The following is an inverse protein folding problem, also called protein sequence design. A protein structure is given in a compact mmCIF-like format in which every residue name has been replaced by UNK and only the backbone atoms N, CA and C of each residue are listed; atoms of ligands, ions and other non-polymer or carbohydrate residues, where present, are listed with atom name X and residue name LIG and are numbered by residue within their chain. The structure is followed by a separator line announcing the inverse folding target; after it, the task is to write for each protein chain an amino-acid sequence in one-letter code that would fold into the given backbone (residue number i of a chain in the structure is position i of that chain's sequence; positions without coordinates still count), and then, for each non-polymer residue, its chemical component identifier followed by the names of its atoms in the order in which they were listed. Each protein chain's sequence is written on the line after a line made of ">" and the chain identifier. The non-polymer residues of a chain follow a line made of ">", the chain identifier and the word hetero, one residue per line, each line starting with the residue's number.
data_IF_009780187579
#
_entry.id   IF_009780187579
#
_cell.length_a   1.000
_cell.length_b   1.000
_cell.length_c   1.000
_cell.angle_alpha   90.00
_cell.angle_beta   90.00
_cell.angle_gamma   90.00
#
_symmetry.space_group_name_H-M   'P 1'
#
loop_
_entity.id
_entity.type
_entity.pdbx_description
1 polymer ?
#
# COMPACT_ATOMS: atom_id res chain seq x y z
N UNK A 1 23.97 55.88 30.83
CA UNK A 1 24.18 54.31 31.51
C UNK A 1 22.34 54.10 31.84
N UNK A 2 21.81 53.08 31.22
CA UNK A 2 20.39 52.46 31.49
C UNK A 2 19.36 52.12 30.47
N UNK A 3 19.81 51.06 29.57
CA UNK A 3 18.94 50.22 28.70
C UNK A 3 17.65 50.50 28.34
N UNK A 4 17.13 50.52 26.91
CA UNK A 4 15.59 50.77 26.57
C UNK A 4 15.73 49.02 26.25
N UNK A 5 14.68 48.51 26.60
CA UNK A 5 14.08 46.97 26.45
C UNK A 5 13.39 47.66 24.61
N UNK A 6 13.48 46.55 23.89
CA UNK A 6 12.25 46.67 22.79
C UNK A 6 11.12 46.18 23.11
N UNK A 7 9.93 46.52 23.44
CA UNK A 7 8.62 45.30 23.42
C UNK A 7 8.89 44.71 22.16
N UNK A 8 8.47 43.21 22.32
CA UNK A 8 7.68 42.33 21.45
C UNK A 8 6.43 42.47 21.38
N UNK A 9 5.94 43.23 20.12
CA UNK A 9 4.89 43.99 19.35
C UNK A 9 4.57 42.90 18.68
N UNK A 10 3.64 41.53 19.24
CA UNK A 10 3.29 40.27 18.41
C UNK A 10 1.90 40.46 17.53
N UNK A 11 2.30 41.17 15.92
CA UNK A 11 1.62 41.17 15.02
C UNK A 11 1.33 40.32 14.17
N UNK A 12 0.24 39.31 14.63
CA UNK A 12 -0.37 38.23 14.08
C UNK A 12 -1.63 38.81 12.84
N UNK A 13 -0.87 39.01 11.65
CA UNK A 13 -1.71 39.26 10.78
C UNK A 13 -2.72 37.99 9.71
N UNK A 14 -3.81 37.89 10.29
CA UNK A 14 -4.76 37.49 9.68
C UNK A 14 -5.21 38.10 8.56
N UNK A 15 -4.73 37.91 7.49
CA UNK A 15 -5.24 38.04 5.52
C UNK A 15 -6.24 37.09 5.04
N UNK A 16 -7.90 36.99 5.51
CA UNK A 16 -8.36 36.51 4.82
C UNK A 16 -8.42 36.38 3.49
N UNK A 17 -8.17 35.51 2.78
CA UNK A 17 -8.29 35.77 0.70
C UNK A 17 -10.11 35.05 0.74
N UNK A 18 -9.99 35.58 -0.32
CA UNK A 18 -11.56 34.89 -0.54
C UNK A 18 -11.74 34.02 -1.66
N UNK A 19 -10.65 33.35 -1.58
CA UNK A 19 -10.57 32.02 -2.43
C UNK A 19 -10.66 30.35 -1.71
N UNK A 20 -11.28 30.16 -1.10
CA UNK A 20 -11.79 29.02 -0.74
C UNK A 20 -11.76 27.87 -1.52
N UNK A 21 -10.51 27.43 -1.57
CA UNK A 21 -9.96 25.60 -2.15
C UNK A 21 -8.78 25.30 -1.50
N UNK A 22 -9.25 24.34 -0.05
CA UNK A 22 -8.43 23.78 0.79
C UNK A 22 -7.19 23.69 0.43
N UNK A 23 -7.12 22.85 -0.68
CA UNK A 23 -5.81 22.23 -1.61
C UNK A 23 -5.05 23.27 -2.08
N UNK A 24 -5.39 24.99 -2.23
CA UNK A 24 -4.46 26.05 -2.52
C UNK A 24 -4.15 26.66 -1.27
N UNK A 25 -4.64 26.75 -0.43
CA UNK A 25 -4.44 27.23 0.94
C UNK A 25 -2.81 26.48 0.76
N UNK A 26 -2.90 25.28 1.06
CA UNK A 26 -1.95 24.27 1.94
C UNK A 26 -0.49 24.87 1.10
N UNK A 27 -0.49 24.84 0.07
CA UNK A 27 0.29 25.05 -1.15
C UNK A 27 0.97 26.75 -0.63
N UNK A 28 0.33 27.84 -0.53
CA UNK A 28 0.80 28.99 -0.33
C UNK A 28 1.29 28.95 1.22
N UNK A 29 0.38 28.31 2.25
CA UNK A 29 1.52 28.07 3.27
C UNK A 29 2.63 27.75 3.30
N UNK A 30 3.30 26.81 2.78
CA UNK A 30 4.51 25.70 2.80
C UNK A 30 5.38 26.89 2.17
N UNK A 31 4.96 27.62 0.75
CA UNK A 31 6.14 28.58 0.66
C UNK A 31 5.98 29.94 1.31
N UNK A 32 4.84 30.57 2.33
CA UNK A 32 4.91 31.76 3.34
C UNK A 32 5.80 31.18 4.43
N UNK A 33 5.72 30.08 4.72
CA UNK A 33 6.43 29.86 6.31
C UNK A 33 7.73 29.29 6.13
N UNK A 34 8.54 29.35 4.90
CA UNK A 34 9.75 28.80 4.36
C UNK A 34 10.09 30.23 3.60
N UNK A 35 9.77 31.34 3.72
CA UNK A 35 9.93 32.43 3.21
C UNK A 35 10.63 32.53 1.70
N UNK A 36 9.48 31.74 0.80
CA UNK A 36 10.12 31.71 -0.52
C UNK A 36 8.70 32.47 -1.64
N UNK A 37 9.81 33.58 -1.92
CA UNK A 37 9.34 34.41 -3.18
C UNK A 37 9.71 33.62 -4.56
N UNK A 38 8.41 33.67 -5.49
CA UNK A 38 9.34 33.60 -6.89
C UNK A 38 9.75 34.40 -7.42
N UNK A 39 11.53 34.34 -8.39
CA UNK A 39 12.17 35.23 -8.85
C UNK A 39 13.59 35.67 -8.52
N UNK A 40 14.29 34.77 -7.08
CA UNK A 40 15.11 35.26 -6.88
C UNK A 40 15.78 33.74 -5.94
N UNK A 41 16.91 33.35 -6.06
CA UNK A 41 17.05 31.63 -5.84
C UNK A 41 17.61 32.50 -4.54
N UNK A 42 17.04 31.50 -3.41
CA UNK A 42 17.33 32.11 -1.86
C UNK A 42 18.45 31.92 -1.29
N UNK A 43 19.69 32.85 -1.12
CA UNK A 43 20.95 32.66 -0.21
C UNK A 43 20.50 31.25 0.75
N UNK A 44 21.39 30.19 0.87
CA UNK A 44 20.83 29.17 1.48
C UNK A 44 20.91 29.48 3.56
N UNK A 45 22.30 30.49 3.25
CA UNK A 45 22.59 30.90 4.43
C UNK A 45 21.06 31.95 5.24
N UNK A 46 20.61 32.68 4.76
CA UNK A 46 19.75 33.17 4.77
C UNK A 46 18.56 32.74 5.28
N UNK A 47 18.14 32.03 4.91
CA UNK A 47 16.91 31.35 5.37
C UNK A 47 16.66 30.89 6.83
N UNK A 48 17.86 30.66 7.32
CA UNK A 48 17.48 30.51 8.88
C UNK A 48 17.34 29.04 9.45
N UNK A 49 16.52 28.57 8.36
CA UNK A 49 15.68 27.47 9.20
C UNK A 49 16.49 25.87 9.21
N UNK A 50 16.63 25.86 10.39
CA UNK A 50 17.57 24.29 11.22
C UNK A 50 16.52 23.27 9.68
N UNK A 51 18.33 22.30 8.72
CA UNK A 51 17.45 21.38 8.64
C UNK A 51 16.56 20.47 8.89
N UNK A 52 16.50 20.14 10.27
CA UNK A 52 15.52 19.10 11.28
C UNK A 52 14.42 19.83 11.30
N UNK A 53 14.23 21.20 10.74
CA UNK A 53 13.13 21.68 10.98
C UNK A 53 12.61 21.30 9.67
N UNK A 54 12.91 21.45 8.60
CA UNK A 54 12.38 21.20 7.17
C UNK A 54 12.31 19.70 7.40
N UNK A 55 13.18 19.13 7.48
CA UNK A 55 13.06 17.47 7.38
C UNK A 55 11.89 17.11 8.11
N UNK A 56 11.56 17.53 9.41
CA UNK A 56 10.15 17.44 9.92
C UNK A 56 8.83 17.91 9.48
N UNK A 57 8.87 18.72 8.77
CA UNK A 57 7.79 19.52 7.88
C UNK A 57 7.54 18.47 6.87
N UNK A 58 8.76 17.93 5.76
CA UNK A 58 8.35 17.64 5.09
C UNK A 58 8.41 15.76 4.89
N UNK A 59 8.88 15.19 6.23
CA UNK A 59 7.62 14.09 6.65
C UNK A 59 6.47 14.28 6.97
N UNK A 60 5.71 14.79 7.07
CA UNK A 60 4.42 15.25 7.13
C UNK A 60 3.48 15.28 5.53
N UNK A 61 4.20 15.42 4.74
CA UNK A 61 3.90 16.13 3.30
C UNK A 61 3.70 14.59 2.52
N UNK A 62 2.32 15.36 1.29
CA UNK A 62 2.43 13.57 0.49
C UNK A 62 2.95 13.64 -0.57
N UNK A 63 3.40 12.20 -0.86
CA UNK A 63 4.02 12.06 -1.86
C UNK A 63 4.24 12.64 -3.27
N UNK A 64 3.15 13.31 -3.62
CA UNK A 64 2.91 14.42 -5.17
C UNK A 64 3.41 15.81 -3.88
N UNK A 65 3.55 16.14 -2.94
CA UNK A 65 3.72 17.44 -2.62
C UNK A 65 5.35 17.44 -2.06
N UNK A 66 6.14 16.29 -1.87
CA UNK A 66 7.29 15.83 -1.57
C UNK A 66 8.12 15.83 -3.45
N UNK A 67 7.10 15.36 -4.09
CA UNK A 67 7.95 15.44 -5.20
C UNK A 67 7.97 17.27 -5.78
N UNK A 68 6.79 17.59 -5.89
CA UNK A 68 6.99 19.12 -5.50
C UNK A 68 8.12 20.00 -5.21
N UNK A 69 8.19 19.70 -3.70
CA UNK A 69 9.13 19.81 -3.14
C UNK A 69 10.96 19.64 -3.84
N UNK A 70 11.15 18.89 -4.08
CA UNK A 70 12.55 18.01 -4.56
C UNK A 70 12.68 18.86 -5.79
N UNK A 71 11.72 19.49 -6.41
CA UNK A 71 11.71 20.46 -7.74
C UNK A 71 12.32 21.90 -7.63
N UNK A 72 12.16 22.44 -6.19
CA UNK A 72 12.28 23.79 -5.10
C UNK A 72 13.83 24.61 -5.67
N UNK A 73 14.63 23.66 -5.33
CA UNK A 73 16.59 23.55 -4.94
C UNK A 73 16.77 22.76 -5.07
N UNK A 74 17.99 22.53 -4.90
CA UNK A 74 18.83 21.39 -4.76
C UNK A 74 19.04 20.95 -3.19
N UNK A 75 18.91 22.06 -2.36
CA UNK A 75 19.38 21.55 -1.08
C UNK A 75 18.04 20.66 -0.42
N UNK A 76 16.95 21.28 -0.94
CA UNK A 76 15.78 20.53 -0.40
C UNK A 76 15.46 18.81 -1.08
N UNK A 77 16.15 18.65 -2.03
CA UNK A 77 16.36 17.29 -3.24
C UNK A 77 17.53 16.95 -2.24
N UNK A 78 18.49 17.61 -2.08
CA UNK A 78 18.89 16.59 -1.38
C UNK A 78 19.18 16.18 0.11
N UNK A 79 18.11 16.92 0.66
CA UNK A 79 17.83 16.46 2.18
C UNK A 79 16.37 15.43 1.97
N UNK A 80 15.35 15.66 1.16
CA UNK A 80 14.37 14.38 0.22
C UNK A 80 15.12 13.23 0.11
N UNK A 81 16.54 13.67 -0.84
CA UNK A 81 16.76 12.12 -1.58
C UNK A 81 17.57 11.48 -1.06
N UNK A 82 17.58 10.98 -0.03
CA UNK A 82 18.36 10.32 1.28
C UNK A 82 17.48 8.85 1.47
N UNK A 83 18.56 7.77 2.05
CA UNK A 83 17.63 6.66 2.31
C UNK A 83 17.13 6.76 3.76
N UNK A 84 17.99 7.93 4.69
CA UNK A 84 17.11 8.14 6.02
C UNK A 84 16.15 8.81 5.92
N UNK A 85 15.63 9.73 4.94
CA UNK A 85 14.20 10.59 4.89
C UNK A 85 13.11 9.38 4.99
N UNK A 86 13.45 8.78 3.48
CA UNK A 86 12.78 7.87 3.37
C UNK A 86 12.17 6.69 3.93
N UNK A 87 12.74 6.18 4.91
CA UNK A 87 12.65 5.21 6.01
C UNK A 87 12.06 5.84 6.81
N UNK A 88 12.81 6.95 7.48
CA UNK A 88 11.70 7.99 8.21
C UNK A 88 10.38 8.06 7.59
N UNK A 89 9.96 8.52 6.59
CA UNK A 89 8.72 8.59 5.70
C UNK A 89 7.87 7.39 6.11
N UNK A 90 8.63 5.71 5.38
CA UNK A 90 7.71 4.98 5.85
C UNK A 90 7.17 4.71 7.13
N UNK A 91 8.38 4.67 8.19
CA UNK A 91 8.24 4.03 9.59
C UNK A 91 7.12 5.27 10.08
N UNK A 92 6.47 6.59 9.65
CA UNK A 92 5.67 7.49 9.77
C UNK A 92 4.24 7.01 9.32
N UNK A 93 4.07 6.84 7.83
CA UNK A 93 2.97 7.01 7.21
C UNK A 93 2.55 5.64 6.88
N UNK A 94 3.11 4.35 7.19
CA UNK A 94 3.11 3.23 6.58
C UNK A 94 3.13 2.04 7.73
N UNK A 95 3.92 2.89 8.70
CA UNK A 95 4.18 1.61 9.97
C UNK A 95 4.24 0.14 9.91
N UNK A 96 5.01 -0.52 10.00
CA UNK A 96 4.98 -2.36 10.02
C UNK A 96 4.58 -2.86 11.16
N UNK A 97 4.55 -2.38 12.28
CA UNK A 97 4.11 -2.85 13.32
C UNK A 97 2.31 -3.66 12.80
N UNK A 98 2.48 -4.92 13.21
CA UNK A 98 1.58 -5.69 12.99
C UNK A 98 0.55 -5.18 13.89
N UNK A 99 -1.19 -5.28 13.25
CA UNK A 99 -2.17 -5.05 13.68
C UNK A 99 -2.98 -6.78 14.00
N UNK A 100 -3.52 -6.83 15.00
CA UNK A 100 -4.43 -7.67 15.32
C UNK A 100 -5.67 -7.98 13.97
N UNK A 101 -6.14 -8.93 13.29
CA UNK A 101 -6.71 -9.10 11.90
C UNK A 101 -8.22 -8.80 12.89
N UNK A 102 -8.99 -7.84 12.96
CA UNK A 102 -10.17 -7.81 13.77
C UNK A 102 -11.03 -9.07 13.32
N UNK A 103 -12.48 -8.91 13.99
CA UNK A 103 -13.29 -10.30 13.90
C UNK A 103 -13.99 -10.33 12.42
N UNK A 104 -13.99 -9.11 11.60
CA UNK A 104 -14.68 -9.10 10.44
C UNK A 104 -13.32 -9.23 9.16
N UNK A 105 -12.06 -9.96 9.50
CA UNK A 105 -11.07 -9.68 8.19
C UNK A 105 -11.00 -11.16 7.72
N UNK A 106 -10.36 -11.35 6.32
CA UNK A 106 -10.19 -12.55 5.62
C UNK A 106 -9.00 -13.19 6.67
N UNK A 107 -7.99 -12.77 6.82
CA UNK A 107 -6.83 -13.30 7.94
C UNK A 107 -7.87 -13.93 9.20
N UNK A 108 -8.52 -13.32 9.57
CA UNK A 108 -8.98 -13.49 11.33
C UNK A 108 -9.89 -14.75 11.02
N UNK A 109 -11.11 -14.44 9.69
CA UNK A 109 -11.98 -15.74 9.17
C UNK A 109 -10.97 -17.11 8.95
N UNK A 110 -9.40 -17.08 7.97
CA UNK A 110 -8.75 -17.83 8.27
C UNK A 110 -8.02 -18.73 9.35
N UNK A 111 -8.01 -18.11 9.98
CA UNK A 111 -7.27 -18.09 11.93
C UNK A 111 -7.83 -19.06 12.51
N UNK A 112 -9.11 -18.21 12.55
CA UNK A 112 -10.28 -18.64 13.36
C UNK A 112 -11.37 -19.63 13.31
N UNK A 113 -12.07 -19.18 12.26
CA UNK A 113 -13.05 -20.35 12.17
C UNK A 113 -12.57 -21.79 11.21
N UNK A 114 -11.34 -21.86 11.05
CA UNK A 114 -11.21 -23.47 10.63
C UNK A 114 -10.87 -23.97 11.58
N UNK A 115 -10.52 -23.45 12.90
CA UNK A 115 -10.60 -23.99 14.65
C UNK A 115 -12.17 -24.98 14.75
N UNK A 116 -13.50 -24.42 14.27
CA UNK A 116 -14.55 -25.18 14.23
C UNK A 116 -14.72 -26.12 13.36
N UNK A 117 -14.95 -26.10 12.09
CA UNK A 117 -14.45 -26.85 11.24
C UNK A 117 -13.72 -27.80 10.89
N UNK A 118 -14.68 -28.96 11.29
CA UNK A 118 -14.01 -30.26 11.47
C UNK A 118 -12.96 -30.69 10.61
N UNK A 119 -11.68 -30.81 11.27
CA UNK A 119 -11.04 -31.24 10.83
C UNK A 119 -10.75 -33.07 10.27
N UNK A 120 -10.81 -33.24 9.24
CA UNK A 120 -10.69 -35.11 8.97
C UNK A 120 -9.76 -35.66 10.10
N UNK A 121 -10.76 -36.93 10.89
CA UNK A 121 -10.05 -37.53 11.84
C UNK A 121 -8.70 -37.68 12.03
N UNK A 122 -7.54 -37.75 12.42
CA UNK A 122 -5.93 -37.83 12.10
C UNK A 122 -5.20 -36.57 11.37
N UNK A 123 -5.47 -35.73 11.37
CA UNK A 123 -4.96 -34.74 10.65
C UNK A 123 -4.20 -33.59 11.90
N UNK A 124 -3.40 -33.20 12.37
CA UNK A 124 -2.89 -32.49 13.25
C UNK A 124 -3.29 -31.11 13.26
N UNK A 125 -3.71 -30.17 14.20
CA UNK A 125 -4.04 -28.94 14.23
C UNK A 125 -3.03 -28.02 13.86
N UNK A 126 -1.49 -28.47 14.17
CA UNK A 126 -0.43 -28.02 13.80
C UNK A 126 -0.20 -28.20 11.88
N UNK A 127 -0.55 -29.17 11.50
CA UNK A 127 -0.72 -29.53 10.17
C UNK A 127 -1.68 -29.30 8.88
N UNK A 128 -2.75 -28.20 9.08
CA UNK A 128 -3.84 -27.77 8.47
C UNK A 128 -3.19 -27.57 6.78
N UNK A 129 -3.95 -28.38 6.49
CA UNK A 129 -3.35 -28.45 4.91
C UNK A 129 -3.97 -27.17 3.85
N UNK A 130 -4.15 -26.94 4.65
CA UNK A 130 -5.06 -25.39 3.43
C UNK A 130 -5.17 -24.54 3.69
N UNK A 131 -4.15 -23.77 4.42
CA UNK A 131 -3.92 -22.11 4.72
C UNK A 131 -2.35 -22.13 4.73
N UNK A 132 -2.45 -20.97 4.43
CA UNK A 132 -0.82 -20.10 4.50
C UNK A 132 -0.14 -20.08 5.78
N UNK A 133 1.48 -21.21 5.52
CA UNK A 133 2.07 -21.58 6.95
C UNK A 133 3.30 -20.98 6.69
N UNK A 134 4.01 -19.82 7.55
CA UNK A 134 3.19 -19.43 8.49
C UNK A 134 1.84 -18.40 8.25
N UNK A 135 1.23 -17.57 8.76
CA UNK A 135 0.05 -17.04 8.67
C UNK A 135 0.61 -15.64 8.10
N UNK A 136 -0.26 -15.17 7.31
CA UNK A 136 0.46 -13.61 6.41
C UNK A 136 0.15 -12.67 8.25
N UNK A 137 0.93 -11.51 7.78
CA UNK A 137 0.57 -10.57 8.98
C UNK A 137 -0.37 -9.73 8.30
N UNK A 138 -1.14 -8.79 9.09
CA UNK A 138 -1.72 -7.07 8.54
C UNK A 138 -0.58 -6.18 9.04
N UNK A 139 -0.77 -5.33 8.70
CA UNK A 139 0.23 -3.78 8.87
C UNK A 139 -1.04 -3.09 9.54
N UNK A 140 -0.33 -2.15 10.09
CA UNK A 140 -1.33 -1.09 10.40
C UNK A 140 -1.67 0.16 9.74
N UNK A 141 -0.94 -0.20 8.51
CA UNK A 141 -2.08 0.66 7.60
C UNK A 141 -3.37 -0.36 6.39
N UNK A 142 -3.59 -1.05 7.38
CA UNK A 142 -4.56 -2.18 6.64
C UNK A 142 -3.91 -2.66 5.83
N UNK A 143 -2.63 -3.21 5.42
CA UNK A 143 -2.10 -4.00 4.62
C UNK A 143 -1.23 -5.28 4.73
N UNK A 144 -2.45 -6.54 3.68
CA UNK A 144 -1.54 -7.80 4.31
C UNK A 144 -0.59 -7.83 3.71
N UNK A 145 0.31 -8.29 4.22
CA UNK A 145 2.06 -8.92 3.48
C UNK A 145 2.41 -10.74 4.08
N UNK A 146 3.29 -10.88 3.22
CA UNK A 146 3.97 -12.11 4.04
C UNK A 146 4.56 -12.24 5.28
N UNK A 147 4.88 -13.11 5.80
CA UNK A 147 5.06 -13.28 7.31
C UNK A 147 6.34 -12.87 6.99
N UNK A 148 6.99 -12.25 8.64
CA UNK A 148 8.58 -11.43 7.80
C UNK A 148 8.59 -10.83 7.00
N UNK A 149 7.90 -10.29 6.32
CA UNK A 149 8.30 -9.41 5.06
C UNK A 149 8.67 -8.30 5.95
N UNK A 150 10.16 -7.59 5.59
CA UNK A 150 10.77 -6.31 6.16
C UNK A 150 10.59 -5.08 5.13
N UNK A 151 10.23 -3.98 5.30
CA UNK A 151 10.64 -2.74 5.18
C UNK A 151 11.80 -2.56 3.83
N UNK A 152 11.34 -1.88 3.09
CA UNK A 152 12.86 -2.35 2.49
C UNK A 152 13.83 -2.05 2.78
N UNK A 153 15.36 -2.13 2.53
CA UNK A 153 16.54 -1.70 2.72
C UNK A 153 17.23 -1.62 1.13
N UNK A 154 18.01 -0.69 1.11
CA UNK A 154 18.43 -0.32 -0.31
C UNK A 154 19.09 0.90 -0.60
N UNK A 155 19.30 1.49 -2.28
CA UNK A 155 19.05 2.19 -2.58
C UNK A 155 18.10 3.18 -2.79
N UNK A 156 17.44 4.87 -2.81
CA UNK A 156 16.67 5.36 -2.59
C UNK A 156 15.68 4.85 -3.31
N UNK A 157 16.03 4.35 -4.72
CA UNK A 157 15.35 4.16 -6.07
C UNK A 157 14.32 3.21 -5.30
N UNK A 158 14.75 1.80 -4.67
CA UNK A 158 13.94 0.96 -3.66
C UNK A 158 12.66 1.59 -2.82
N UNK A 159 12.88 2.70 -2.22
CA UNK A 159 12.14 2.99 -1.37
C UNK A 159 11.14 4.20 -2.38
N UNK A 160 11.44 4.58 -3.28
CA UNK A 160 10.81 5.26 -4.27
C UNK A 160 9.72 4.58 -4.59
N UNK A 161 10.09 3.13 -5.36
CA UNK A 161 9.06 2.22 -5.92
C UNK A 161 8.12 1.74 -4.39
N UNK A 162 8.54 1.74 -3.42
CA UNK A 162 7.70 1.20 -2.00
C UNK A 162 6.57 2.30 -1.86
N UNK A 163 7.12 3.43 -1.80
CA UNK A 163 6.54 4.31 -1.52
C UNK A 163 5.54 4.54 -2.47
N UNK A 164 5.52 4.06 -4.27
CA UNK A 164 4.60 4.24 -4.92
C UNK A 164 3.96 3.34 -4.89
N UNK A 165 4.17 2.05 -4.95
CA UNK A 165 3.44 0.96 -4.55
C UNK A 165 2.15 1.22 -3.64
N UNK A 166 2.61 1.86 -2.57
CA UNK A 166 1.94 1.76 -1.14
C UNK A 166 0.87 2.92 -1.39
N UNK A 167 1.27 3.65 -2.28
CA UNK A 167 0.15 5.21 -3.00
C UNK A 167 -0.78 4.49 -3.54
N UNK A 168 -0.42 3.52 -4.73
CA UNK A 168 -1.91 2.66 -5.58
C UNK A 168 -1.89 2.20 -4.63
N UNK A 169 -1.73 1.04 -3.47
CA UNK A 169 -2.90 0.35 -2.78
C UNK A 169 -3.59 0.90 -1.93
N UNK A 170 -3.14 2.16 -1.50
CA UNK A 170 -4.12 3.07 -0.53
C UNK A 170 -4.83 3.63 -1.39
N UNK A 171 -5.08 3.93 -3.13
CA UNK A 171 -6.09 4.65 -3.85
C UNK A 171 -7.21 3.37 -3.57
N UNK A 172 -6.76 2.17 -3.94
CA UNK A 172 -7.27 0.80 -4.06
C UNK A 172 -7.96 0.47 -2.92
N UNK A 173 -7.44 0.62 -1.58
CA UNK A 173 -8.27 0.08 -0.57
C UNK A 173 -9.52 1.53 -0.40
N UNK A 174 -9.04 2.87 -0.06
CA UNK A 174 -10.04 3.94 -0.09
C UNK A 174 -11.39 3.63 -1.52
N UNK A 175 -10.89 3.19 -2.23
CA UNK A 175 -12.10 2.80 -3.30
C UNK A 175 -12.60 1.50 -2.93
N UNK A 176 -12.54 0.49 -2.51
CA UNK A 176 -13.18 -1.16 -1.64
C UNK A 176 -13.98 -0.56 -0.90
N UNK A 177 -13.51 0.96 -0.09
CA UNK A 177 -14.21 1.25 1.44
C UNK A 177 -15.58 1.93 0.72
N UNK A 178 -15.50 2.76 -0.25
CA UNK A 178 -16.13 3.29 -0.66
C UNK A 178 -17.63 2.99 -2.07
N UNK A 179 -16.97 1.12 -2.36
CA UNK A 179 -18.02 0.61 -2.69
C UNK A 179 -18.70 -0.34 -1.94
N UNK A 180 -18.38 -0.44 -0.04
CA UNK A 180 -18.87 -1.04 0.43
C UNK A 180 -18.32 -2.52 0.81
N UNK A 181 -17.71 -2.95 0.13
CA UNK A 181 -16.92 -4.11 0.22
C UNK A 181 -16.02 -4.77 1.17
N UNK A 182 -16.45 -4.37 2.58
CA UNK A 182 -14.86 -3.78 3.58
C UNK A 182 -14.69 -5.47 4.08
N UNK A 183 -15.93 -6.11 4.58
CA UNK A 183 -15.76 -7.27 5.19
C UNK A 183 -15.13 -8.47 4.94
N UNK A 184 -14.84 -8.62 4.21
CA UNK A 184 -14.20 -9.61 3.87
C UNK A 184 -13.02 -9.52 2.22
N UNK A 185 -12.74 -8.55 2.13
CA UNK A 185 -11.67 -7.92 0.72
C UNK A 185 -10.68 -7.45 1.27
N UNK A 186 -9.36 -7.21 1.14
CA UNK A 186 -8.55 -6.64 2.09
C UNK A 186 -7.53 -6.61 0.64
N UNK A 187 -6.49 -5.70 0.84
CA UNK A 187 -5.23 -4.94 0.35
C UNK A 187 -4.06 -5.88 0.69
N UNK A 188 -3.32 -5.99 -0.65
CA UNK A 188 -1.99 -7.19 -0.25
C UNK A 188 -0.69 -6.87 -1.38
N UNK A 189 0.05 -7.15 -0.35
CA UNK A 189 1.51 -6.34 -0.74
C UNK A 189 2.87 -7.21 -0.65
N UNK A 190 3.35 -7.89 -1.70
CA UNK A 190 4.95 -8.32 -1.70
C UNK A 190 5.61 -8.10 -2.37
N UNK A 191 6.82 -8.35 -2.23
CA UNK A 191 8.68 -8.13 -2.83
C UNK A 191 8.47 -9.23 -4.28
N UNK A 192 8.89 -8.33 -5.08
CA UNK A 192 9.02 -8.88 -6.39
C UNK A 192 10.26 -8.67 -7.37
N UNK A 193 11.04 -9.89 -7.09
CA UNK A 193 12.97 -9.36 -7.22
C UNK A 193 12.98 -10.68 -9.12
N UNK A 194 12.04 -10.79 -9.41
CA UNK A 194 12.16 -11.41 -10.73
C UNK A 194 12.06 -10.19 -11.94
N UNK A 195 13.10 -9.82 -12.67
CA UNK A 195 13.46 -8.80 -13.55
C UNK A 195 12.44 -8.89 -14.86
N UNK A 196 12.32 -9.76 -15.08
CA UNK A 196 11.35 -9.84 -16.76
C UNK A 196 10.19 -10.68 -16.88
N UNK A 197 9.22 -11.31 -15.70
CA UNK A 197 8.53 -12.17 -15.39
C UNK A 197 7.54 -11.56 -14.65
N UNK A 198 6.17 -12.19 -15.32
CA UNK A 198 4.82 -12.50 -14.34
C UNK A 198 4.93 -12.82 -13.08
N UNK A 199 4.45 -13.03 -12.08
CA UNK A 199 4.46 -13.87 -10.96
C UNK A 199 3.01 -15.00 -11.96
N UNK A 200 3.30 -16.02 -11.46
CA UNK A 200 2.08 -17.00 -11.70
C UNK A 200 1.49 -17.09 -10.67
N UNK A 201 0.45 -17.62 -10.81
CA UNK A 201 -0.36 -18.26 -9.00
C UNK A 201 0.45 -19.04 -8.33
N UNK A 202 1.29 -19.93 -8.49
CA UNK A 202 2.23 -20.52 -7.76
C UNK A 202 3.38 -19.82 -7.08
N UNK A 203 3.62 -18.58 -7.98
CA UNK A 203 4.68 -17.36 -7.37
C UNK A 203 4.25 -16.82 -6.31
N UNK A 204 2.54 -16.56 -6.56
CA UNK A 204 1.78 -15.83 -5.39
C UNK A 204 1.47 -17.00 -4.64
N UNK A 205 1.23 -17.98 -3.90
CA UNK A 205 1.40 -18.63 -3.05
C UNK A 205 2.52 -19.17 -2.29
N UNK A 206 3.76 -19.40 -3.22
CA UNK A 206 5.10 -19.24 -2.62
C UNK A 206 5.53 -18.03 -1.80
N UNK A 207 5.34 -16.72 -2.43
CA UNK A 207 5.48 -15.21 -1.77
C UNK A 207 4.42 -15.55 -0.11
N UNK A 208 3.52 -16.13 -0.09
CA UNK A 208 2.72 -16.38 0.90
C UNK A 208 2.59 -17.80 1.63
N UNK A 209 3.68 -18.17 1.52
CA UNK A 209 4.07 -19.46 2.14
C UNK A 209 3.19 -20.56 2.31
N UNK A 210 2.27 -20.66 0.98
CA UNK A 210 1.07 -21.75 1.01
C UNK A 210 1.33 -23.01 1.23
N UNK A 211 0.66 -24.01 1.91
CA UNK A 211 0.94 -25.63 1.77
C UNK A 211 0.69 -25.73 0.69
N UNK A 212 1.64 -26.96 0.62
CA UNK A 212 1.71 -27.58 -0.62
C UNK A 212 0.27 -27.61 -1.55
N UNK A 213 -0.82 -28.59 -0.14
CA UNK A 213 -2.07 -29.22 -1.12
C UNK A 213 -3.08 -27.92 -1.65
N UNK A 214 -2.50 -26.52 -0.74
CA UNK A 214 -3.26 -25.56 -1.46
C UNK A 214 -2.84 -24.88 -2.39
N UNK A 215 -1.67 -25.27 -2.53
CA UNK A 215 -0.73 -24.93 -3.71
C UNK A 215 -1.36 -25.63 -5.23
N UNK A 216 -1.18 -27.34 -4.99
CA UNK A 216 -1.76 -28.31 -6.00
C UNK A 216 -3.43 -27.94 -6.56
N UNK A 217 -3.82 -27.45 -5.48
CA UNK A 217 -5.39 -27.17 -5.98
C UNK A 217 -5.32 -25.86 -6.44
N UNK A 218 -4.35 -25.17 -6.36
CA UNK A 218 -4.62 -23.85 -7.23
C UNK A 218 -4.01 -24.21 -8.77
N UNK A 219 -2.79 -25.03 -8.56
CA UNK A 219 -2.37 -25.64 -10.15
C UNK A 219 -2.94 -26.11 -10.95
N UNK A 220 -4.01 -27.26 -9.77
CA UNK A 220 -4.94 -27.92 -11.16
C UNK A 220 -6.17 -27.04 -11.63
N UNK A 221 -6.20 -26.05 -10.61
CA UNK A 221 -7.77 -25.21 -11.35
C UNK A 221 -7.43 -23.57 -11.74
N UNK A 222 -6.35 -23.21 -11.99
CA UNK A 222 -5.53 -22.25 -12.26
C UNK A 222 -5.26 -22.39 -14.07
N UNK A 223 -6.90 -22.22 -14.72
CA UNK A 223 -6.74 -22.07 -16.34
C UNK A 223 -6.88 -20.88 -16.79
N UNK A 224 -5.31 -19.86 -16.33
CA UNK A 224 -4.76 -19.21 -17.33
C UNK A 224 -4.46 -17.93 -16.60
N UNK A 225 -3.43 -17.07 -16.82
CA UNK A 225 -3.35 -16.11 -17.10
C UNK A 225 -4.16 -14.89 -17.84
N UNK A 226 -4.64 -13.72 -17.39
CA UNK A 226 -5.69 -13.29 -17.95
C UNK A 226 -5.15 -12.04 -18.77
N UNK A 227 -4.84 -12.65 -19.75
CA UNK A 227 -4.07 -11.45 -21.01
C UNK A 227 -5.04 -10.21 -21.22
N UNK A 228 -4.44 -9.12 -21.32
CA UNK A 228 -5.01 -7.50 -21.63
C UNK A 228 -6.27 -7.23 -22.15
N UNK A 229 -6.45 -8.37 -23.03
CA UNK A 229 -8.12 -8.32 -24.21
C UNK A 229 -9.47 -9.32 -23.77
N UNK A 230 -8.82 -10.33 -22.76
CA UNK A 230 -9.98 -11.14 -22.02
C UNK A 230 -10.63 -10.25 -21.23
N UNK A 231 -11.79 -10.00 -20.84
CA UNK A 231 -13.06 -10.08 -19.96
C UNK A 231 -12.23 -11.49 -19.26
N UNK A 232 -11.88 -11.11 -18.15
CA UNK A 232 -11.61 -11.69 -16.51
C UNK A 232 -12.68 -13.26 -17.34
N UNK A 233 -12.14 -14.12 -17.30
CA UNK A 233 -12.98 -15.00 -17.51
C UNK A 233 -12.65 -15.85 -16.51
N UNK A 234 -13.93 -16.07 -15.47
CA UNK A 234 -14.07 -16.94 -14.27
C UNK A 234 -13.47 -18.24 -14.58
N UNK A 235 -12.89 -18.73 -13.69
CA UNK A 235 -13.02 -20.62 -14.11
C UNK A 235 -13.72 -21.43 -14.41
N UNK A 236 -13.61 -22.26 -14.96
CA UNK A 236 -14.73 -22.95 -15.77
C UNK A 236 -15.52 -23.63 -14.39
N UNK A 237 -16.58 -23.06 -14.33
CA UNK A 237 -17.95 -24.40 -13.32
C UNK A 237 -18.34 -23.62 -12.04
N UNK A 238 -17.57 -22.53 -11.89
CA UNK A 238 -18.13 -21.44 -10.67
C UNK A 238 -19.11 -20.08 -10.98
N UNK A 239 -20.04 -20.48 -10.18
CA UNK A 239 -21.56 -18.86 -10.68
C UNK A 239 -20.98 -17.52 -9.96
N UNK A 240 -20.34 -16.90 -10.76
CA UNK A 240 -19.68 -15.70 -10.78
C UNK A 240 -20.86 -13.89 -10.49
N UNK A 241 -22.01 -14.81 -10.85
CA UNK A 241 -23.30 -13.55 -10.91
C UNK A 241 -22.67 -12.31 -10.08
N UNK A 242 -22.76 -12.93 -9.04
CA UNK A 242 -22.06 -11.59 -7.72
C UNK A 242 -20.79 -11.04 -7.82
N UNK A 243 -19.96 -12.10 -8.42
CA UNK A 243 -18.27 -11.52 -8.62
C UNK A 243 -18.46 -10.39 -9.88
N UNK A 244 -19.05 -10.47 -11.25
CA UNK A 244 -18.49 -9.67 -12.08
C UNK A 244 -18.68 -8.18 -11.59
N UNK A 245 -19.69 -7.50 -10.87
CA UNK A 245 -19.48 -6.70 -10.06
C UNK A 245 -17.96 -6.13 -9.02
N UNK A 246 -17.76 -7.02 -8.73
CA UNK A 246 -16.36 -7.43 -7.87
C UNK A 246 -14.81 -7.05 -8.57
N UNK A 247 -15.02 -7.75 -10.10
CA UNK A 247 -14.18 -7.44 -11.25
C UNK A 247 -14.06 -6.19 -11.57
N UNK A 248 -15.29 -5.86 -12.34
CA UNK A 248 -15.93 -4.93 -12.76
C UNK A 248 -15.25 -3.29 -11.70
N UNK A 249 -15.27 -3.66 -10.54
CA UNK A 249 -15.47 -2.53 -9.67
C UNK A 249 -13.54 -2.66 -9.48
N UNK A 250 -12.87 -3.90 -9.31
CA UNK A 250 -11.17 -3.81 -9.83
C UNK A 250 -10.57 -3.14 -10.55
N UNK A 251 -11.65 -3.99 -11.76
CA UNK A 251 -10.78 -3.31 -13.37
C UNK A 251 -10.81 -1.69 -13.01
N UNK A 252 -11.96 -0.94 -12.65
CA UNK A 252 -12.06 0.39 -12.63
C UNK A 252 -11.16 0.98 -11.71
N UNK A 253 -10.62 0.18 -10.78
CA UNK A 253 -9.75 0.76 -9.58
C UNK A 253 -8.50 0.91 -10.13
N UNK A 254 -7.78 -0.45 -11.37
CA UNK A 254 -6.94 0.33 -11.42
C UNK A 254 -6.43 0.49 -13.13
N UNK A 255 -7.66 0.98 -13.47
CA UNK A 255 -7.64 1.67 -15.38
C UNK A 255 -7.01 2.60 -15.20
N UNK A 256 -6.30 3.74 -14.01
CA UNK A 256 -5.56 4.89 -13.89
C UNK A 256 -4.27 5.15 -13.81
N UNK A 257 -3.32 4.07 -14.42
CA UNK A 257 -1.83 4.09 -14.98
C UNK A 257 -0.90 2.89 -14.46
N UNK A 258 -1.28 1.60 -13.95
CA UNK A 258 -0.47 0.96 -14.18
C UNK A 258 -0.47 -0.53 -15.27
N UNK A 259 0.43 -1.20 -15.78
CA UNK A 259 0.74 -1.64 -16.67
C UNK A 259 0.15 -2.96 -16.56
N UNK A 260 -1.23 -3.36 -17.25
CA UNK A 260 -1.05 -4.63 -18.80
C UNK A 260 -1.15 -6.26 -18.00
N UNK A 261 -1.51 -6.43 -16.55
CA UNK A 261 -1.51 -7.82 -16.45
C UNK A 261 -2.75 -7.71 -14.71
N UNK A 262 -3.34 -9.16 -15.01
CA UNK A 262 -3.87 -9.36 -13.06
C UNK A 262 -3.70 -10.46 -13.34
N UNK A 263 -2.86 -11.40 -12.32
CA UNK A 263 -3.13 -12.59 -12.33
C UNK A 263 -4.57 -12.77 -11.09
N UNK A 264 -5.59 -13.13 -11.62
CA UNK A 264 -6.38 -13.36 -10.74
C UNK A 264 -6.77 -15.64 -10.43
N UNK A 265 -6.66 -15.77 -8.98
CA UNK A 265 -6.86 -17.31 -8.46
C UNK A 265 -7.54 -17.06 -7.42
N UNK A 266 -8.65 -18.39 -7.57
CA UNK A 266 -9.36 -18.86 -6.00
C UNK A 266 -8.99 -20.25 -5.67
N UNK A 267 -8.80 -20.84 -4.63
CA UNK A 267 -8.93 -21.81 -4.24
C UNK A 267 -10.46 -22.26 -4.17
N UNK A 268 -10.76 -23.66 -4.74
CA UNK A 268 -12.62 -23.99 -4.39
C UNK A 268 -12.63 -25.12 -3.69
N UNK A 269 -11.42 -25.31 -2.55
CA UNK A 269 -11.44 -26.88 -2.02
C UNK A 269 -12.74 -26.89 -1.18
N UNK A 270 -13.35 -27.83 -1.08
CA UNK A 270 -14.66 -28.11 -0.14
C UNK A 270 -14.80 -27.99 1.62
N UNK A 271 -13.33 -28.22 1.47
CA UNK A 271 -12.91 -27.73 3.13
C UNK A 271 -12.49 -27.00 3.65
N UNK A 272 -12.62 -26.01 2.80
CA UNK A 272 -12.27 -24.22 2.69
C UNK A 272 -13.45 -23.16 2.86
N UNK A 273 -14.07 -22.85 4.06
CA UNK A 273 -14.75 -22.16 3.96
C UNK A 273 -14.18 -21.30 5.27
N UNK A 274 -13.92 -19.94 4.42
CA UNK A 274 -13.78 -19.13 3.57
C UNK A 274 -12.72 -19.68 2.56
N UNK A 275 -12.56 -19.76 1.34
CA UNK A 275 -11.46 -19.38 0.55
C UNK A 275 -10.45 -18.34 -0.02
N UNK A 276 -9.51 -18.39 0.09
CA UNK A 276 -8.43 -17.40 -0.51
C UNK A 276 -8.51 -17.16 -1.66
N UNK A 277 -8.76 -16.14 -2.23
CA UNK A 277 -8.78 -15.59 -3.81
C UNK A 277 -8.22 -14.39 -3.60
N UNK A 278 -7.09 -13.84 -5.20
CA UNK A 278 -6.29 -12.67 -5.17
C UNK A 278 -6.53 -12.41 -6.48
N UNK A 279 -6.97 -11.27 -6.52
CA UNK A 279 -6.15 -10.45 -7.53
C UNK A 279 -5.24 -9.55 -7.78
N UNK A 280 -4.04 -9.67 -8.57
CA UNK A 280 -2.89 -9.03 -8.04
C UNK A 280 -2.37 -8.45 -9.26
N UNK A 281 -1.66 -7.49 -9.19
CA UNK A 281 -0.39 -6.50 -10.22
C UNK A 281 0.69 -6.12 -9.91
N UNK A 282 1.30 -6.12 -10.94
CA UNK A 282 2.90 -5.25 -10.93
C UNK A 282 2.43 -4.01 -10.69
N UNK A 283 2.67 -3.39 -9.45
CA UNK A 283 2.38 -1.97 -8.77
C UNK A 283 3.82 -0.57 -9.62
N UNK A 284 5.30 -1.62 -9.34
CA UNK A 284 6.27 -0.84 -9.67
C UNK A 284 7.34 -1.76 -10.19
N UNK A 285 8.38 -1.51 -10.14
CA UNK A 285 9.67 -2.69 -10.10
C UNK A 285 9.89 -2.35 -8.93
N UNK A 286 9.91 -4.08 -8.86
CA UNK A 286 10.15 -4.82 -7.30
C UNK A 286 9.06 -5.37 -6.24
N UNK A 287 7.65 -4.37 -7.09
CA UNK A 287 6.80 -4.87 -5.97
C UNK A 287 5.23 -5.12 -6.53
N UNK A 288 4.91 -5.98 -5.79
CA UNK A 288 3.30 -6.82 -6.92
C UNK A 288 2.38 -6.69 -5.44
N UNK A 289 1.20 -5.72 -6.15
CA UNK A 289 0.45 -6.13 -5.17
C UNK A 289 -1.07 -6.17 -5.68
N UNK A 290 -2.19 -6.03 -4.76
CA UNK A 290 -3.76 -6.03 -5.31
C UNK A 290 -5.03 -6.14 -4.02
N UNK A 291 -5.37 -7.42 -4.40
CA UNK A 291 -6.79 -7.67 -3.70
C UNK A 291 -6.58 -8.82 -3.14
N UNK A 292 -6.62 -9.18 -1.50
CA UNK A 292 -6.91 -10.75 -1.24
C UNK A 292 -8.31 -10.58 -0.43
N UNK A 293 -9.14 -11.71 -0.79
CA UNK A 293 -10.69 -11.56 -0.32
C UNK A 293 -10.56 -13.46 0.09
N UNK A 294 -11.75 -13.17 0.88
CA UNK A 294 -12.32 -14.60 1.33
C UNK A 294 -13.66 -14.76 0.98
N UNK A 295 -14.12 -15.90 -0.39
CA UNK A 295 -15.45 -16.17 -0.50
C UNK A 295 -16.16 -17.13 0.38
#
# INVERSE_FOLDING_TARGET
>A
MGNQHPTLVNRGYLLRSKHDSPRYNRKICIYRVLGYFPGKAPDVDSLGFPFAVCKRIFLGLSLADLGSCMLVCKEWRSLIDTCDFWRAYIRRNYGNAVKDPGQNSALHWWKYNQADNVTPPGVDYADRPYVFKPFPELWRCDVIVPTGMRPPTGSVDVYHNFVRAMNVLRRIHDKIVCYGLSNIVHVCLFRWMHDDFKPSPCDVMDAFNAHALLRHDVEANSSGIVDDSARIVPPQGVDYRGQTYFIEVFSRCFQLGTQDWIVAFHCSHELLEPAPGFIMTLLTQGWVGGLLYAV
#
